data_IF_360912365902
#
_entry.id   IF_360912365902
#
_cell.length_a   1.000
_cell.length_b   1.000
_cell.length_c   1.000
_cell.angle_alpha   90.00
_cell.angle_beta   90.00
_cell.angle_gamma   90.00
#
_symmetry.space_group_name_H-M   'P 1'
#
loop_
_entity.id
_entity.type
_entity.pdbx_description
1 polymer ?
#
# COMPACT_ATOMS: atom_id res chain seq x y z
N UNK A 1 -5.76 5.49 -8.47
CA UNK A 1 -5.70 3.88 -9.25
C UNK A 1 -7.21 4.00 -9.79
N UNK A 2 -8.51 4.31 -9.00
CA UNK A 2 -9.51 3.94 -10.33
C UNK A 2 -9.71 4.84 -11.06
N UNK A 3 -9.51 6.11 -11.04
CA UNK A 3 -9.07 6.72 -12.49
C UNK A 3 -8.44 6.22 -13.60
N UNK A 4 -6.94 5.77 -13.14
CA UNK A 4 -6.63 5.27 -14.47
C UNK A 4 -7.12 4.01 -14.54
N UNK A 5 -7.98 3.27 -14.12
CA UNK A 5 -8.69 1.81 -14.36
C UNK A 5 -10.06 2.52 -15.58
N UNK A 6 -10.91 3.25 -14.86
CA UNK A 6 -12.17 3.50 -15.07
C UNK A 6 -11.39 4.88 -16.54
N UNK A 7 -11.01 5.29 -16.71
CA UNK A 7 -10.36 6.04 -18.00
C UNK A 7 -9.78 5.20 -18.80
N UNK A 8 -9.27 3.73 -18.72
CA UNK A 8 -8.24 2.86 -19.63
C UNK A 8 -9.84 2.64 -20.08
N UNK A 9 -10.28 1.70 -19.39
CA UNK A 9 -12.22 0.94 -19.91
C UNK A 9 -13.01 2.04 -20.71
N UNK A 10 -13.17 3.20 -20.11
CA UNK A 10 -13.85 3.98 -21.26
C UNK A 10 -13.31 4.43 -22.39
N UNK A 11 -12.03 4.00 -22.88
CA UNK A 11 -11.44 4.82 -24.01
C UNK A 11 -11.71 3.59 -24.82
N UNK A 12 -11.99 2.65 -24.38
CA UNK A 12 -11.98 0.64 -24.88
C UNK A 12 -13.47 0.52 -25.38
N UNK A 13 -14.25 1.88 -25.19
CA UNK A 13 -15.76 1.95 -25.17
C UNK A 13 -16.07 0.81 -24.20
N UNK A 14 -15.56 0.43 -23.12
CA UNK A 14 -16.20 -0.35 -22.56
C UNK A 14 -17.43 0.53 -21.18
N UNK A 15 -18.52 0.10 -20.59
CA UNK A 15 -19.12 0.23 -19.25
C UNK A 15 -18.44 0.00 -18.43
N UNK A 16 -18.09 0.31 -17.22
CA UNK A 16 -17.85 0.47 -16.23
C UNK A 16 -18.58 0.30 -14.53
N UNK A 17 -18.39 -0.78 -14.25
CA UNK A 17 -19.51 -0.70 -12.61
C UNK A 17 -18.01 -0.77 -11.49
N UNK A 18 -18.16 0.60 -10.48
CA UNK A 18 -16.90 0.85 -9.87
C UNK A 18 -17.89 0.41 -8.38
N UNK A 19 -17.04 -0.25 -7.81
CA UNK A 19 -17.40 -0.55 -6.69
C UNK A 19 -15.97 0.20 -5.78
N UNK A 20 -16.59 1.17 -4.42
CA UNK A 20 -15.46 1.80 -4.16
C UNK A 20 -15.69 1.15 -2.38
N UNK A 21 -14.67 1.10 -1.72
CA UNK A 21 -14.64 0.91 -0.05
C UNK A 21 -15.71 2.00 0.75
N UNK A 22 -16.56 1.67 1.39
CA UNK A 22 -17.29 2.45 2.13
C UNK A 22 -17.02 3.86 2.92
N UNK A 23 -16.13 3.49 3.07
CA UNK A 23 -15.03 5.15 3.49
C UNK A 23 -15.12 6.20 2.50
N UNK A 24 -15.62 6.23 1.30
CA UNK A 24 -15.57 7.17 -0.31
C UNK A 24 -17.10 7.15 -0.54
N UNK A 25 -17.61 6.55 0.42
CA UNK A 25 -19.49 6.64 -0.21
C UNK A 25 -20.03 8.63 0.71
N UNK A 26 -18.84 9.35 0.99
CA UNK A 26 -19.27 10.99 0.61
C UNK A 26 -19.86 11.17 -0.41
N UNK A 27 -19.21 10.90 -1.85
CA UNK A 27 -18.95 11.47 -2.63
C UNK A 27 -19.76 10.89 -3.98
N UNK A 28 -21.50 11.37 -3.72
CA UNK A 28 -22.50 10.99 -4.75
C UNK A 28 -23.00 11.42 -5.93
N UNK A 29 -22.09 12.45 -6.49
CA UNK A 29 -22.14 13.56 -7.21
C UNK A 29 -21.63 12.77 -8.58
N UNK A 30 -21.36 12.03 -8.68
CA UNK A 30 -20.96 11.43 -10.43
C UNK A 30 -21.88 11.04 -10.89
N UNK A 31 -22.55 11.35 -11.81
CA UNK A 31 -23.16 10.87 -12.90
C UNK A 31 -21.96 10.55 -13.84
N UNK A 32 -22.37 9.09 -14.36
CA UNK A 32 -21.89 8.57 -15.15
C UNK A 32 -23.30 8.60 -16.83
N UNK A 33 -22.08 9.76 -17.48
CA UNK A 33 -22.69 9.15 -18.95
C UNK A 33 -22.62 7.67 -19.71
N UNK A 34 -23.91 7.20 -19.16
CA UNK A 34 -24.33 5.78 -20.10
C UNK A 34 -23.74 4.37 -18.41
N UNK A 35 -23.81 4.84 -17.56
CA UNK A 35 -23.45 4.02 -16.40
C UNK A 35 -24.69 3.86 -15.29
N UNK A 36 -24.37 2.79 -14.08
CA UNK A 36 -24.79 2.82 -13.23
C UNK A 36 -23.50 2.48 -12.00
N UNK A 37 -23.74 3.78 -11.07
CA UNK A 37 -22.68 3.23 -9.73
C UNK A 37 -23.64 2.88 -9.20
N UNK A 38 -22.96 1.28 -8.22
CA UNK A 38 -23.34 0.90 -7.18
C UNK A 38 -22.05 0.50 -6.03
N UNK A 39 -23.20 0.82 -4.85
CA UNK A 39 -21.74 0.76 -3.53
C UNK A 39 -22.58 -0.25 -2.38
N UNK A 40 -21.73 -0.62 -1.51
CA UNK A 40 -21.74 -1.47 -0.49
C UNK A 40 -21.01 -2.89 -0.56
N UNK A 41 -21.09 -2.87 1.23
CA UNK A 41 -20.20 -3.98 1.19
C UNK A 41 -20.45 -5.00 0.66
N UNK A 42 -21.31 -5.21 -0.33
CA UNK A 42 -21.46 -7.01 -0.70
C UNK A 42 -21.73 -6.87 -2.09
N UNK A 43 -21.16 -5.60 -2.45
CA UNK A 43 -21.47 -5.19 -4.16
C UNK A 43 -20.23 -5.68 -4.74
N UNK A 44 -18.93 -6.38 -4.37
CA UNK A 44 -18.28 -7.22 -5.03
C UNK A 44 -18.35 -8.28 -5.23
N UNK A 45 -19.13 -9.35 -4.70
CA UNK A 45 -19.57 -10.69 -4.75
C UNK A 45 -20.56 -10.50 -5.97
N UNK A 46 -21.74 -9.56 -5.66
CA UNK A 46 -22.89 -9.16 -6.74
C UNK A 46 -22.19 -8.85 -8.21
N UNK A 47 -21.12 -7.87 -8.14
CA UNK A 47 -20.10 -8.10 -9.46
C UNK A 47 -20.04 -8.58 -9.86
N UNK A 48 -19.25 -9.63 -9.30
CA UNK A 48 -18.56 -11.29 -9.72
C UNK A 48 -19.65 -12.03 -10.11
N UNK A 49 -20.95 -11.91 -9.66
CA UNK A 49 -21.96 -13.27 -10.08
C UNK A 49 -22.64 -12.39 -11.58
N UNK A 50 -22.58 -11.37 -11.50
CA UNK A 50 -23.44 -10.92 -13.06
C UNK A 50 -23.20 -11.50 -14.26
N UNK A 51 -24.01 -11.85 -14.77
CA UNK A 51 -23.52 -12.32 -16.01
C UNK A 51 -22.87 -11.82 -17.28
N UNK A 52 -23.45 -10.31 -17.07
CA UNK A 52 -22.81 -9.05 -18.04
C UNK A 52 -21.20 -8.75 -18.24
N UNK A 53 -20.71 -8.99 -16.65
CA UNK A 53 -19.68 -8.96 -16.11
C UNK A 53 -18.70 -9.79 -17.52
N UNK A 54 -17.93 -9.06 -17.75
CA UNK A 54 -16.59 -9.65 -19.00
C UNK A 54 -15.11 -9.49 -18.66
N UNK A 55 -15.02 -8.57 -17.62
CA UNK A 55 -13.74 -8.10 -16.98
C UNK A 55 -13.89 -7.35 -15.59
N UNK A 56 -12.89 -7.52 -15.23
CA UNK A 56 -13.02 -7.46 -13.63
C UNK A 56 -11.75 -6.95 -13.15
N UNK A 57 -11.67 -6.08 -12.50
CA UNK A 57 -10.03 -5.04 -12.30
C UNK A 57 -9.97 -4.68 -10.89
N UNK A 58 -8.90 -5.77 -9.77
CA UNK A 58 -9.44 -5.43 -8.19
C UNK A 58 -8.18 -4.42 -7.90
N UNK A 59 -8.14 -3.78 -7.13
CA UNK A 59 -7.28 -2.79 -6.34
C UNK A 59 -7.56 -2.99 -4.88
N UNK A 60 -6.61 -3.86 -4.41
CA UNK A 60 -6.25 -4.60 -3.00
C UNK A 60 -5.37 -4.10 -2.07
N UNK A 61 -5.11 -3.58 -0.85
CA UNK A 61 -3.35 -4.35 -0.06
C UNK A 61 -3.46 -5.73 -0.13
N UNK A 62 -2.23 -6.30 -0.02
CA UNK A 62 -2.22 -8.03 -0.09
C UNK A 62 -3.14 -8.60 1.60
N UNK A 63 -2.75 -8.10 2.72
CA UNK A 63 -3.39 -8.33 3.50
C UNK A 63 -4.88 -8.76 3.92
N UNK A 64 -5.74 -7.73 3.21
CA UNK A 64 -6.48 -8.08 2.73
C UNK A 64 -7.41 -8.84 2.13
N UNK A 65 -6.23 -9.40 0.98
CA UNK A 65 -6.47 -10.04 -0.13
C UNK A 65 -6.18 -11.74 -0.22
N UNK A 66 -5.46 -11.81 0.38
CA UNK A 66 -5.57 -13.41 0.08
C UNK A 66 -6.58 -14.21 0.18
N UNK A 67 -7.71 -14.30 1.32
CA UNK A 67 -9.01 -15.16 0.80
C UNK A 67 -9.98 -14.44 -0.15
N UNK A 68 -9.95 -13.11 -0.13
CA UNK A 68 -10.73 -12.01 -1.14
C UNK A 68 -10.81 -12.45 -2.19
N UNK A 69 -9.45 -12.19 -2.68
CA UNK A 69 -8.81 -12.48 -3.78
C UNK A 69 -8.82 -14.09 -4.47
N UNK A 70 -8.73 -15.10 -3.57
CA UNK A 70 -8.50 -15.85 -4.01
C UNK A 70 -10.01 -16.75 -4.73
N UNK A 71 -11.04 -16.48 -3.26
CA UNK A 71 -12.44 -16.66 -3.59
C UNK A 71 -12.97 -15.58 -4.88
N UNK A 72 -12.79 -14.56 -5.36
CA UNK A 72 -12.90 -14.02 -6.46
C UNK A 72 -12.01 -14.00 -8.14
N UNK A 73 -10.73 -14.88 -7.73
CA UNK A 73 -9.87 -15.23 -8.67
C UNK A 73 -10.99 -16.33 -9.30
N UNK A 74 -11.23 -17.37 -8.37
CA UNK A 74 -11.90 -18.60 -8.44
C UNK A 74 -13.67 -18.37 -9.04
N UNK A 75 -14.09 -17.28 -8.79
CA UNK A 75 -15.32 -17.07 -9.59
C UNK A 75 -15.48 -16.49 -10.55
N UNK A 76 -13.97 -15.56 -11.00
CA UNK A 76 -13.55 -15.07 -12.52
C UNK A 76 -13.58 -16.22 -12.82
N UNK A 77 -12.23 -16.76 -13.03
CA UNK A 77 -11.78 -18.55 -13.27
C UNK A 77 -13.25 -19.49 -14.37
N UNK A 78 -13.94 -19.86 -12.86
CA UNK A 78 -14.78 -20.41 -13.78
C UNK A 78 -16.38 -19.91 -14.40
N UNK A 79 -15.69 -18.45 -14.46
CA UNK A 79 -16.92 -17.78 -15.93
C UNK A 79 -15.84 -17.00 -16.78
N UNK A 80 -14.56 -17.59 -17.25
CA UNK A 80 -13.83 -17.75 -18.48
C UNK A 80 -13.40 -15.76 -18.24
N UNK A 81 -13.27 -14.90 -17.59
CA UNK A 81 -13.26 -13.67 -17.40
C UNK A 81 -11.92 -13.52 -17.63
N UNK A 82 -11.56 -12.09 -18.03
CA UNK A 82 -10.20 -11.36 -17.81
C UNK A 82 -10.18 -11.02 -16.25
N UNK A 83 -9.17 -10.95 -16.15
CA UNK A 83 -8.53 -10.68 -14.38
C UNK A 83 -7.69 -10.01 -14.40
N UNK A 84 -7.43 -8.66 -13.67
CA UNK A 84 -6.37 -7.79 -13.20
C UNK A 84 -6.77 -7.27 -12.17
N UNK A 85 -5.34 -7.80 -11.12
CA UNK A 85 -5.40 -7.32 -10.11
C UNK A 85 -3.93 -6.43 -10.18
N UNK A 86 -4.38 -5.35 -9.07
CA UNK A 86 -2.75 -4.40 -8.58
C UNK A 86 -2.97 -4.97 -7.25
N UNK A 87 -2.39 -5.79 -6.61
CA UNK A 87 -1.84 -6.41 -5.24
C UNK A 87 -0.62 -5.52 -4.32
N UNK A 88 -1.27 -5.05 -3.57
CA UNK A 88 -0.05 -4.60 -2.73
C UNK A 88 0.86 -5.60 -2.18
N UNK A 89 1.74 -5.30 -2.23
CA UNK A 89 3.35 -6.19 -1.67
C UNK A 89 4.16 -5.64 -0.93
N UNK A 90 4.85 -6.41 -0.33
CA UNK A 90 6.62 -5.49 0.26
C UNK A 90 7.40 -5.72 -0.84
N UNK A 91 7.57 -4.09 -1.18
CA UNK A 91 8.99 -4.25 -2.56
C UNK A 91 10.15 -4.70 -1.72
N UNK A 92 10.86 -5.18 -2.50
CA UNK A 92 12.29 -5.12 -1.84
C UNK A 92 12.95 -4.25 -1.37
N UNK A 93 13.01 -4.53 -0.20
CA UNK A 93 13.92 -3.09 0.44
C UNK A 93 15.11 -2.35 0.01
N UNK A 94 15.34 -0.99 -0.10
CA UNK A 94 16.38 -0.27 -1.05
C UNK A 94 17.54 -0.57 0.19
N UNK A 95 18.74 -1.21 -0.83
CA UNK A 95 19.84 -1.49 0.00
C UNK A 95 20.25 -0.47 -0.17
N UNK A 96 21.21 0.04 0.24
CA UNK A 96 21.92 1.63 0.84
C UNK A 96 23.21 1.14 1.18
N UNK A 97 24.07 1.01 -0.15
CA UNK A 97 25.14 1.43 0.19
C UNK A 97 26.25 1.94 0.74
N UNK A 98 27.45 1.39 1.63
CA UNK A 98 28.06 2.46 2.62
C UNK A 98 28.57 3.09 2.06
N UNK A 99 28.74 3.60 0.69
CA UNK A 99 29.51 4.67 -0.07
C UNK A 99 28.71 5.66 -0.46
N UNK A 100 27.18 5.52 0.32
CA UNK A 100 25.97 6.51 -0.31
C UNK A 100 26.37 7.95 0.87
N UNK A 101 26.92 8.97 -0.35
CA UNK A 101 26.91 10.05 0.27
C UNK A 101 25.39 10.83 1.00
N UNK A 102 25.46 10.50 2.02
CA UNK A 102 23.79 10.41 3.21
C UNK A 102 23.54 12.23 3.38
N UNK A 103 22.69 12.55 2.81
CA UNK A 103 22.26 13.92 3.41
C UNK A 103 20.74 14.01 3.80
N UNK A 104 20.83 14.09 5.72
CA UNK A 104 19.21 13.63 6.06
C UNK A 104 18.24 14.17 5.04
N UNK A 105 18.16 15.69 4.78
CA UNK A 105 17.53 16.22 4.16
C UNK A 105 16.67 15.58 2.54
N UNK A 106 17.52 14.13 2.41
CA UNK A 106 17.28 13.38 1.08
C UNK A 106 16.15 12.04 1.42
N UNK A 107 16.05 11.71 2.76
CA UNK A 107 15.36 10.66 3.52
C UNK A 107 13.72 11.02 3.26
N UNK A 108 12.99 11.83 2.58
CA UNK A 108 11.29 12.29 3.00
C UNK A 108 11.08 11.30 2.38
N UNK A 109 11.24 10.27 1.49
CA UNK A 109 10.59 9.34 0.01
C UNK A 109 9.88 8.10 1.39
N UNK A 110 10.68 7.90 2.58
CA UNK A 110 10.62 6.86 3.45
C UNK A 110 8.92 7.50 4.19
N UNK A 111 8.59 9.09 4.60
CA UNK A 111 7.54 9.56 5.20
C UNK A 111 6.90 10.73 4.31
N UNK A 112 6.99 10.26 2.87
CA UNK A 112 6.59 11.16 2.01
C UNK A 112 4.98 10.95 1.78
N UNK A 113 3.88 11.27 3.04
CA UNK A 113 2.49 10.41 2.56
C UNK A 113 3.05 9.23 3.57
N UNK A 114 1.44 9.65 4.35
CA UNK A 114 1.30 8.04 5.51
C UNK A 114 1.45 6.99 4.30
N UNK A 115 2.60 5.98 4.38
CA UNK A 115 2.70 4.86 3.89
C UNK A 115 1.41 3.37 3.55
N UNK A 116 0.33 4.51 3.40
CA UNK A 116 -0.48 3.55 2.41
C UNK A 116 -1.13 3.48 1.05
N UNK A 117 0.22 3.21 0.64
CA UNK A 117 0.53 2.88 -0.77
C UNK A 117 1.25 1.93 -1.21
N UNK A 118 0.30 1.59 -2.48
CA UNK A 118 0.93 0.16 -3.10
C UNK A 118 2.11 -0.12 -3.20
N UNK A 119 3.23 0.91 -3.16
CA UNK A 119 4.34 1.07 -3.39
C UNK A 119 5.40 1.66 -2.19
N UNK A 120 4.55 1.82 -0.90
CA UNK A 120 5.62 2.18 0.22
C UNK A 120 6.92 1.27 0.16
N UNK A 121 7.86 1.94 0.18
CA UNK A 121 9.17 0.88 0.73
C UNK A 121 8.98 0.83 2.20
N UNK A 122 9.18 0.03 2.73
CA UNK A 122 8.51 -0.19 4.35
C UNK A 122 9.79 -0.67 5.20
N UNK A 123 10.91 -1.62 4.38
CA UNK A 123 11.63 -1.94 4.60
C UNK A 123 13.02 -1.67 4.15
N UNK A 124 14.09 -0.94 5.22
CA UNK A 124 15.42 -0.38 4.28
C UNK A 124 16.59 -1.45 4.92
N UNK A 125 17.24 -1.93 4.33
CA UNK A 125 18.27 -2.87 4.07
C UNK A 125 19.95 -1.95 4.55
N UNK A 126 20.28 -1.36 5.19
CA UNK A 126 21.49 -0.97 5.46
C UNK A 126 22.65 -1.51 5.86
N UNK A 127 23.94 -1.23 4.82
CA UNK A 127 25.11 -1.74 5.23
C UNK A 127 26.38 -1.36 6.01
N UNK A 128 26.80 -2.10 7.09
CA UNK A 128 28.14 -1.64 7.99
C UNK A 128 27.80 -0.40 8.43
N UNK A 129 28.94 0.67 8.35
CA UNK A 129 28.94 1.93 9.27
C UNK A 129 27.84 2.99 9.03
N UNK A 130 27.18 2.73 7.45
CA UNK A 130 26.01 3.86 7.78
C UNK A 130 25.05 3.95 8.06
N UNK A 131 24.61 1.94 8.62
CA UNK A 131 23.62 1.81 9.49
C UNK A 131 23.55 3.28 10.88
N UNK A 132 24.73 2.54 11.21
CA UNK A 132 25.26 3.65 12.71
C UNK A 132 25.20 4.66 12.14
N UNK A 133 25.65 5.49 11.26
CA UNK A 133 25.62 6.73 11.28
C UNK A 133 24.14 7.28 10.58
N UNK A 134 23.34 6.51 10.35
CA UNK A 134 22.03 7.03 10.44
C UNK A 134 21.49 6.46 11.70
N UNK A 135 21.43 5.47 12.48
CA UNK A 135 21.45 5.47 14.13
C UNK A 135 21.43 6.20 15.01
N UNK A 136 23.02 6.97 14.26
CA UNK A 136 23.37 7.98 15.79
C UNK A 136 22.57 9.43 15.15
N UNK A 137 21.61 9.57 13.84
CA UNK A 137 20.68 10.31 13.52
C UNK A 137 19.24 10.07 13.34
N UNK A 138 18.62 9.01 14.23
CA UNK A 138 17.30 8.49 13.96
C UNK A 138 16.21 9.50 14.44
N UNK A 139 16.51 10.47 15.42
CA UNK A 139 15.45 11.23 16.28
C UNK A 139 15.46 12.76 15.75
N UNK A 140 16.33 12.91 14.54
CA UNK A 140 16.22 14.62 13.93
C UNK A 140 14.76 14.87 13.26
N UNK A 141 14.13 14.28 12.71
CA UNK A 141 13.24 14.37 11.48
C UNK A 141 11.91 13.61 12.37
N UNK A 142 11.98 12.53 13.33
CA UNK A 142 11.03 11.89 13.71
C UNK A 142 9.74 13.34 14.79
N UNK A 143 10.24 14.21 15.60
CA UNK A 143 10.29 15.20 16.27
C UNK A 143 9.45 16.26 15.21
N UNK A 144 9.78 16.23 14.14
CA UNK A 144 9.18 17.23 13.19
C UNK A 144 8.35 16.51 12.88
N UNK A 145 8.01 15.47 12.43
CA UNK A 145 7.01 15.09 11.40
C UNK A 145 5.54 14.86 13.26
N UNK A 146 6.33 14.16 13.93
CA UNK A 146 5.06 14.45 15.10
C UNK A 146 4.82 15.70 15.29
N UNK A 147 5.33 16.77 15.42
CA UNK A 147 4.60 18.29 15.31
C UNK A 147 4.35 18.58 14.21
N UNK A 148 3.71 17.74 13.19
CA UNK A 148 3.00 18.06 11.86
C UNK A 148 2.12 16.56 11.96
N UNK A 149 1.88 16.18 13.04
CA UNK A 149 0.39 14.81 12.88
C UNK A 149 -0.64 15.33 13.35
N UNK A 150 -1.48 16.27 12.17
CA UNK A 150 -3.06 16.56 12.60
C UNK A 150 -4.22 17.14 11.73
N UNK A 151 -4.97 17.59 11.99
CA UNK A 151 -6.08 17.48 10.55
C UNK A 151 -5.23 18.13 9.30
N UNK A 152 -5.63 17.24 8.28
CA UNK A 152 -4.95 16.71 7.15
C UNK A 152 -5.59 18.09 6.45
N UNK A 153 -6.61 19.19 6.73
CA UNK A 153 -6.97 20.34 6.23
C UNK A 153 -5.67 21.59 7.15
N UNK A 154 -5.26 21.35 7.50
CA UNK A 154 -4.41 21.88 8.17
C UNK A 154 -2.85 21.88 7.16
N UNK A 155 -2.89 22.80 6.53
CA UNK A 155 -1.32 23.32 5.48
C UNK A 155 -0.59 23.22 6.21
N UNK A 156 -0.22 23.13 7.38
CA UNK A 156 1.01 22.70 8.29
C UNK A 156 1.44 21.19 8.53
N UNK A 157 0.66 20.53 8.27
CA UNK A 157 0.24 18.89 8.44
C UNK A 157 1.02 18.33 7.52
N UNK A 158 2.09 17.52 7.63
CA UNK A 158 2.39 16.77 7.08
C UNK A 158 2.60 15.23 6.66
N UNK A 159 1.55 14.59 7.79
CA UNK A 159 1.18 13.67 8.05
C UNK A 159 -0.61 13.49 8.62
N UNK A 160 -1.35 13.28 7.72
CA UNK A 160 -2.52 13.13 8.38
C UNK A 160 -3.51 11.52 9.24
N UNK A 161 -3.98 11.60 9.83
CA UNK A 161 -4.70 10.99 10.59
C UNK A 161 -4.41 9.71 10.22
N UNK A 162 -4.30 8.38 10.52
CA UNK A 162 -4.86 6.76 10.27
C UNK A 162 -6.03 6.68 10.00
N UNK A 163 -6.48 5.44 8.95
CA UNK A 163 -7.50 5.49 8.53
C UNK A 163 -8.48 4.49 9.29
N UNK A 164 -8.07 3.76 10.30
CA UNK A 164 -9.20 3.10 11.03
C UNK A 164 -8.16 2.00 12.40
N UNK A 165 -8.73 1.88 13.73
CA UNK A 165 -7.78 1.91 14.67
C UNK A 165 -7.93 0.34 14.92
N UNK A 166 -8.50 -0.44 13.72
CA UNK A 166 -7.84 -2.14 13.69
C UNK A 166 -6.80 -2.22 13.27
N UNK A 167 -5.78 -0.64 12.36
CA UNK A 167 -5.10 -1.04 11.79
C UNK A 167 -3.78 -0.66 12.77
N UNK A 168 -4.05 0.16 13.76
CA UNK A 168 -2.90 0.50 14.85
C UNK A 168 -2.99 -0.55 15.87
N UNK A 169 -3.91 -1.32 16.36
CA UNK A 169 -4.04 -2.40 16.76
C UNK A 169 -3.15 -3.27 16.37
N UNK A 170 -3.24 -3.47 15.25
CA UNK A 170 -2.31 -4.59 14.14
C UNK A 170 -1.24 -4.37 14.51
N UNK A 171 -0.95 -2.95 14.27
CA UNK A 171 0.74 -2.83 14.44
C UNK A 171 1.37 -3.19 15.72
N UNK A 172 0.43 -2.76 16.80
CA UNK A 172 0.76 -3.27 18.41
C UNK A 172 1.05 -4.75 18.24
N UNK A 173 0.23 -5.64 17.06
CA UNK A 173 0.20 -7.30 17.70
C UNK A 173 0.99 -7.39 16.78
N UNK A 174 1.72 -6.83 16.00
CA UNK A 174 3.24 -7.52 14.98
C UNK A 174 4.16 -7.41 15.97
N UNK A 175 4.44 -8.69 16.20
CA UNK A 175 6.03 -9.50 16.98
C UNK A 175 6.71 -8.81 16.35
N UNK A 176 8.03 -8.29 17.44
CA UNK A 176 8.72 -7.54 16.53
C UNK A 176 9.74 -8.21 15.71
N UNK A 177 10.21 -9.11 15.03
CA UNK A 177 11.35 -10.19 15.09
C UNK A 177 11.18 -10.44 13.40
N UNK A 178 10.32 -10.79 12.71
CA UNK A 178 9.73 -11.36 11.71
C UNK A 178 8.92 -10.90 11.01
N UNK A 179 7.81 -10.62 11.39
CA UNK A 179 6.58 -10.17 10.89
C UNK A 179 6.24 -9.11 10.18
N UNK A 180 6.83 -7.84 10.79
CA UNK A 180 7.19 -6.86 10.19
C UNK A 180 7.56 -6.61 8.68
N UNK A 181 8.77 -7.60 8.43
CA UNK A 181 9.28 -7.90 7.29
C UNK A 181 9.02 -8.79 6.39
N UNK A 182 8.30 -9.31 6.88
CA UNK A 182 7.24 -10.22 5.77
C UNK A 182 5.65 -9.47 5.84
N UNK A 183 5.52 -9.13 6.75
CA UNK A 183 3.98 -8.24 5.80
C UNK A 183 4.01 -6.93 5.46
N UNK A 184 3.32 -7.03 4.81
CA UNK A 184 2.89 -5.32 3.73
C UNK A 184 2.84 -4.37 5.32
N UNK A 185 3.04 -3.62 5.48
CA UNK A 185 3.03 -2.65 6.86
C UNK A 185 2.35 -1.19 6.26
N UNK A 186 1.15 -1.08 6.21
CA UNK A 186 0.09 0.05 5.14
C UNK A 186 0.29 0.89 6.37
N UNK A 187 1.48 1.34 7.02
CA UNK A 187 1.21 2.51 7.95
C UNK A 187 2.34 3.28 8.12
N UNK A 188 2.84 4.14 8.71
CA UNK A 188 4.29 5.14 9.14
C UNK A 188 4.70 4.98 9.88
N UNK A 189 5.07 3.29 9.49
CA UNK A 189 6.31 2.66 10.18
C UNK A 189 7.27 2.69 8.92
N UNK A 190 8.60 2.35 9.56
CA UNK A 190 9.69 1.55 8.69
C UNK A 190 10.70 0.84 9.53
N UNK A 191 11.05 -0.17 9.34
CA UNK A 191 11.47 -1.69 9.68
C UNK A 191 13.15 -0.86 9.23
N UNK A 192 14.05 -1.31 10.19
CA UNK A 192 15.61 -1.10 9.63
C UNK A 192 16.47 -2.15 10.33
N UNK A 193 16.67 -2.75 9.23
CA UNK A 193 17.82 -3.62 9.28
C UNK A 193 19.08 -3.87 8.90
N UNK A 194 20.31 -3.47 10.09
CA UNK A 194 21.94 -3.53 9.64
C UNK A 194 22.36 -4.90 9.16
N UNK A 195 22.71 -5.25 8.30
CA UNK A 195 23.51 -6.23 7.24
C UNK A 195 25.28 -6.13 7.41
N UNK A 196 25.92 -7.27 7.53
CA UNK A 196 27.27 -6.82 7.67
C UNK A 196 27.64 -6.77 6.13
N UNK A 197 27.31 -7.07 5.18
CA UNK A 197 28.20 -6.68 3.97
C UNK A 197 26.23 -6.56 2.60
N UNK A 198 26.47 -6.04 1.84
CA UNK A 198 25.36 -6.60 0.65
C UNK A 198 25.05 -7.47 -0.09
N UNK A 199 26.08 -8.50 0.22
CA UNK A 199 25.75 -10.07 0.03
C UNK A 199 24.48 -10.32 0.84
N UNK A 200 24.90 -10.26 2.42
CA UNK A 200 23.88 -10.88 3.30
C UNK A 200 22.09 -10.24 3.35
N UNK A 201 22.49 -8.91 3.00
CA UNK A 201 21.06 -7.80 2.32
C UNK A 201 20.67 -8.21 1.19
N UNK A 202 21.38 -9.01 -0.22
CA UNK A 202 20.55 -9.34 -1.00
C UNK A 202 20.05 -10.82 -0.73
N UNK A 203 20.97 -11.49 -0.62
CA UNK A 203 20.40 -12.84 0.18
C UNK A 203 18.94 -12.87 1.18
N UNK A 204 19.35 -12.08 2.37
CA UNK A 204 17.84 -12.11 2.63
C UNK A 204 16.59 -11.50 2.14
N UNK A 205 17.16 -10.43 0.85
CA UNK A 205 16.07 -9.97 -0.32
C UNK A 205 15.15 -10.83 -0.62
N UNK A 206 16.31 -11.97 -1.65
CA UNK A 206 16.04 -13.15 -2.04
C UNK A 206 14.85 -14.38 -1.43
N UNK A 207 14.98 -14.49 -0.06
CA UNK A 207 14.96 -15.50 0.74
C UNK A 207 13.42 -15.51 0.98
N UNK A 208 12.68 -14.25 0.53
CA UNK A 208 11.15 -14.23 0.77
C UNK A 208 10.50 -14.30 -0.26
N UNK A 209 9.44 -14.82 -0.11
CA UNK A 209 8.51 -15.34 -1.41
C UNK A 209 7.42 -14.45 -1.86
#
# INVERSE_FOLDING_TARGET
MAIKKIATALAAGNSVILALTDTINRVKDYQCINGSFRYGSNTGGKIVQNPFTYKVAFCRPLLFSHRVFHSNATLVWNQNWTYKSTIGGNLPPDSIPSSTDWDLRNLPAVFHIPSQRYRSNFSCQWVGSAFDTFMSHPNAKSPIINRRMDDPLDQKTAVGSMMSVDRLMRIEDMEEQDGLWREEVLEPATVVRKFQDEIEGRDHSCTFP
#
